data_IF_547603666316
#
_entry.id   IF_547603666316
#
_cell.length_a   1.000
_cell.length_b   1.000
_cell.length_c   1.000
_cell.angle_alpha   90.00
_cell.angle_beta   90.00
_cell.angle_gamma   90.00
#
_symmetry.space_group_name_H-M   'P 1'
#
loop_
_entity.id
_entity.type
_entity.pdbx_description
1 polymer ?
#
# COMPACT_ATOMS: atom_id res chain seq x y z
N UNK A 1 34.43 -5.29 8.93
CA UNK A 1 33.04 -3.52 9.15
C UNK A 1 33.41 -3.19 10.39
N UNK A 2 33.85 -2.40 11.21
CA UNK A 2 33.46 -1.96 12.72
C UNK A 2 32.40 -0.76 12.13
N UNK A 3 31.30 -1.29 13.21
CA UNK A 3 30.30 -0.11 12.74
C UNK A 3 30.53 0.26 13.83
N UNK A 4 30.37 1.88 13.88
CA UNK A 4 30.88 3.05 14.55
C UNK A 4 31.53 3.11 15.26
N UNK A 5 32.77 2.38 15.06
CA UNK A 5 34.04 2.52 15.85
C UNK A 5 34.36 1.61 16.76
N UNK A 6 33.75 0.77 16.55
CA UNK A 6 33.06 -0.34 18.12
C UNK A 6 33.68 -1.85 16.94
N UNK A 7 34.60 -2.49 16.82
CA UNK A 7 34.66 -3.75 16.29
C UNK A 7 33.74 -4.68 17.29
N UNK A 8 33.66 -5.90 16.28
CA UNK A 8 32.43 -6.98 17.17
C UNK A 8 33.32 -7.21 18.71
N UNK A 9 34.48 -7.58 18.76
CA UNK A 9 35.17 -7.82 19.78
C UNK A 9 35.28 -6.95 20.98
N UNK A 10 34.85 -5.51 20.80
CA UNK A 10 34.64 -4.58 22.15
C UNK A 10 33.37 -4.18 22.42
N UNK A 11 32.00 -4.79 21.44
CA UNK A 11 30.67 -4.87 21.63
C UNK A 11 30.99 -6.20 22.72
N UNK A 12 31.56 -7.14 22.18
CA UNK A 12 31.22 -8.31 23.39
C UNK A 12 31.86 -8.02 24.75
N UNK A 13 32.49 -7.52 24.50
CA UNK A 13 33.36 -7.04 26.04
C UNK A 13 32.44 -6.49 27.15
N UNK A 14 31.70 -5.23 26.26
CA UNK A 14 30.71 -4.93 27.35
C UNK A 14 29.38 -5.42 27.14
N UNK A 15 29.48 -6.33 26.60
CA UNK A 15 28.08 -6.91 26.70
C UNK A 15 28.18 -8.01 28.03
N UNK A 16 29.89 -8.77 28.01
CA UNK A 16 30.03 -9.33 29.39
C UNK A 16 29.88 -8.84 30.23
N UNK A 17 30.10 -7.17 30.60
CA UNK A 17 30.13 -6.11 31.90
C UNK A 17 28.68 -6.33 32.16
N UNK A 18 27.68 -6.03 31.14
CA UNK A 18 26.37 -5.80 31.31
C UNK A 18 25.52 -7.18 31.96
N UNK A 19 26.12 -8.28 31.43
CA UNK A 19 25.59 -9.56 31.32
C UNK A 19 26.40 -10.02 33.20
N UNK A 20 26.95 -9.33 33.47
CA UNK A 20 27.35 -9.22 35.10
C UNK A 20 26.48 -8.82 35.42
N UNK A 21 26.64 -7.19 35.55
CA UNK A 21 25.68 -6.52 36.15
C UNK A 21 24.13 -6.75 36.42
N UNK A 22 23.69 -6.99 35.13
CA UNK A 22 22.32 -7.84 35.24
C UNK A 22 21.81 -8.91 35.25
N UNK A 23 22.82 -9.55 34.76
CA UNK A 23 22.48 -11.30 34.94
C UNK A 23 22.41 -11.61 33.60
N UNK A 24 22.69 -12.61 33.04
CA UNK A 24 21.99 -13.25 31.91
C UNK A 24 20.63 -13.72 32.05
N UNK A 25 20.13 -14.24 33.30
CA UNK A 25 18.60 -14.74 33.05
C UNK A 25 17.55 -13.20 33.26
N UNK A 26 18.25 -12.03 33.60
CA UNK A 26 17.44 -11.32 32.95
C UNK A 26 17.41 -10.58 31.52
N UNK A 27 18.33 -10.90 31.04
CA UNK A 27 18.49 -10.30 29.20
C UNK A 27 17.59 -11.35 28.82
N UNK A 28 17.60 -12.53 28.96
CA UNK A 28 17.00 -13.63 28.87
C UNK A 28 15.44 -13.31 28.97
N UNK A 29 15.19 -13.13 30.11
CA UNK A 29 13.49 -12.70 30.94
C UNK A 29 12.94 -11.34 29.74
N UNK A 30 13.42 -10.78 29.37
CA UNK A 30 13.51 -9.49 28.73
C UNK A 30 12.90 -10.00 27.58
N UNK A 31 14.00 -10.69 27.03
CA UNK A 31 13.97 -11.04 25.03
C UNK A 31 12.96 -11.91 24.88
N UNK A 32 12.49 -12.72 26.01
CA UNK A 32 11.49 -13.62 25.86
C UNK A 32 10.09 -12.66 26.34
N UNK A 33 9.66 -12.10 27.07
CA UNK A 33 8.68 -11.13 27.11
C UNK A 33 8.14 -10.15 26.16
N UNK A 34 9.50 -9.52 25.90
CA UNK A 34 9.69 -8.90 24.10
C UNK A 34 9.06 -9.69 22.94
N UNK A 35 9.60 -10.90 22.87
CA UNK A 35 9.21 -11.53 21.96
C UNK A 35 8.40 -12.14 21.73
N UNK A 36 7.62 -12.70 23.23
CA UNK A 36 5.92 -12.63 23.17
C UNK A 36 4.78 -11.52 23.19
N UNK A 37 5.23 -10.66 23.42
CA UNK A 37 4.84 -9.23 22.92
C UNK A 37 5.01 -9.04 21.53
N UNK A 38 5.99 -8.92 20.69
CA UNK A 38 6.50 -9.08 19.07
C UNK A 38 5.01 -9.72 18.46
N UNK A 39 4.80 -11.34 19.09
CA UNK A 39 4.43 -12.34 18.83
C UNK A 39 3.08 -11.80 18.38
N UNK A 40 2.32 -11.44 19.96
CA UNK A 40 0.90 -11.77 19.74
C UNK A 40 0.48 -10.12 19.05
N UNK A 41 1.66 -9.10 18.92
CA UNK A 41 1.46 -8.17 18.19
C UNK A 41 1.00 -8.45 17.00
N UNK A 42 2.15 -9.04 16.38
CA UNK A 42 1.78 -9.96 14.88
C UNK A 42 1.16 -10.46 14.51
N UNK A 43 0.32 -11.10 15.68
CA UNK A 43 -1.00 -12.00 15.04
C UNK A 43 -2.62 -11.24 14.77
N UNK A 44 -2.09 -9.72 15.98
CA UNK A 44 -2.98 -8.96 16.01
C UNK A 44 -3.74 -8.14 14.89
N UNK A 45 -2.18 -7.78 14.38
CA UNK A 45 -2.03 -7.14 13.19
C UNK A 45 -2.50 -7.74 11.60
N UNK A 46 -1.92 -9.22 11.60
CA UNK A 46 -2.42 -9.85 10.44
C UNK A 46 -4.31 -10.37 10.68
N UNK A 47 -4.76 -10.76 11.88
CA UNK A 47 -6.26 -10.84 12.26
C UNK A 47 -6.83 -9.83 11.83
N UNK A 48 -6.03 -8.31 12.12
CA UNK A 48 -6.71 -7.17 11.71
C UNK A 48 -6.76 -6.45 10.00
N UNK A 49 -5.52 -7.19 9.46
CA UNK A 49 -5.59 -7.01 8.03
C UNK A 49 -6.34 -7.96 7.23
N UNK A 50 -6.60 -9.24 7.22
CA UNK A 50 -7.94 -10.22 7.15
C UNK A 50 -8.84 -9.62 7.41
N UNK A 51 -9.40 -9.05 8.29
CA UNK A 51 -10.81 -8.00 8.85
C UNK A 51 -11.08 -7.08 7.83
N UNK A 52 -10.57 -6.48 7.83
CA UNK A 52 -10.23 -5.23 7.08
C UNK A 52 -10.39 -5.95 5.40
N UNK A 53 -9.94 -6.93 4.77
CA UNK A 53 -9.74 -7.16 3.27
C UNK A 53 -10.99 -7.71 3.23
N UNK A 54 -11.69 -8.68 4.33
CA UNK A 54 -12.98 -9.36 3.91
C UNK A 54 -14.03 -8.10 4.23
N UNK A 55 -14.41 -7.09 4.54
CA UNK A 55 -14.75 -5.85 4.76
C UNK A 55 -15.32 -5.52 3.62
N UNK A 56 -13.72 -5.10 2.93
CA UNK A 56 -13.44 -4.34 1.72
C UNK A 56 -14.01 -5.31 0.24
N UNK A 57 -13.80 -6.14 0.64
CA UNK A 57 -14.50 -7.41 -0.73
C UNK A 57 -15.78 -7.77 -0.70
N UNK A 58 -16.87 -7.68 0.52
CA UNK A 58 -18.07 -7.87 0.58
C UNK A 58 -18.50 -6.55 0.35
N UNK A 59 -18.20 -5.42 0.73
CA UNK A 59 -18.44 -3.71 0.07
C UNK A 59 -18.00 -3.39 -1.50
N UNK A 60 -17.04 -4.35 -2.17
CA UNK A 60 -17.06 -3.78 -3.51
C UNK A 60 -17.89 -5.18 -4.37
N UNK A 61 -18.12 -6.47 -4.07
CA UNK A 61 -19.24 -7.06 -4.28
C UNK A 61 -20.54 -6.33 -4.88
N UNK A 62 -21.15 -5.54 -3.34
CA UNK A 62 -22.31 -5.13 -3.28
C UNK A 62 -22.35 -4.14 -4.27
N UNK A 63 -21.17 -2.89 -4.22
CA UNK A 63 -21.06 -1.52 -5.48
C UNK A 63 -21.23 -2.50 -6.57
N UNK A 64 -20.92 -3.44 -6.77
CA UNK A 64 -20.43 -4.32 -8.48
C UNK A 64 -21.92 -4.62 -8.89
N UNK A 65 -22.88 -5.13 -8.12
CA UNK A 65 -23.93 -5.24 -8.48
C UNK A 65 -25.21 -4.41 -8.42
N UNK A 66 -24.66 -3.03 -7.66
CA UNK A 66 -25.70 -2.17 -7.70
C UNK A 66 -25.51 -1.56 -9.16
N UNK A 67 -24.06 -1.29 -9.35
CA UNK A 67 -23.72 -0.49 -10.71
C UNK A 67 -24.70 -1.40 -12.09
N UNK A 68 -24.41 -3.05 -11.88
CA UNK A 68 -25.14 -3.49 -12.72
C UNK A 68 -26.60 -3.35 -13.11
N UNK A 69 -27.23 -3.07 -11.89
CA UNK A 69 -28.87 -2.89 -11.97
C UNK A 69 -29.12 -1.74 -12.76
N UNK A 70 -27.95 -0.77 -12.50
CA UNK A 70 -28.37 1.05 -12.72
C UNK A 70 -28.15 1.53 -14.28
N UNK A 71 -27.55 0.20 -14.48
CA UNK A 71 -26.83 0.39 -15.98
C UNK A 71 -28.49 0.67 -17.18
N UNK A 72 -29.51 0.15 -17.27
CA UNK A 72 -30.51 0.14 -17.66
C UNK A 72 -31.46 1.46 -18.21
N UNK A 73 -31.02 2.59 -17.21
CA UNK A 73 -31.59 3.92 -17.42
C UNK A 73 -30.67 5.11 -18.20
N UNK A 74 -30.28 4.55 -19.05
CA UNK A 74 -29.23 5.60 -19.85
C UNK A 74 -28.69 5.54 -21.63
N UNK A 75 -29.52 4.13 -21.94
CA UNK A 75 -29.19 3.72 -23.22
C UNK A 75 -29.96 4.43 -24.44
N UNK A 76 -30.84 5.29 -24.11
CA UNK A 76 -32.06 5.83 -25.10
C UNK A 76 -32.54 6.91 -25.51
N UNK A 77 -31.18 7.93 -25.41
CA UNK A 77 -31.21 8.79 -26.33
C UNK A 77 -30.26 10.37 -27.09
N UNK A 78 -29.15 8.76 -27.88
CA UNK A 78 -28.77 9.27 -29.28
C UNK A 78 -28.89 8.53 -29.96
N UNK A 79 -29.53 8.22 -30.62
CA UNK A 79 -29.89 8.28 -32.14
C UNK A 79 -30.82 8.85 -32.76
N UNK A 80 -30.93 10.36 -32.97
CA UNK A 80 -31.55 10.74 -34.41
C UNK A 80 -30.53 11.76 -35.57
N UNK A 81 -29.72 11.21 -36.40
CA UNK A 81 -29.46 12.17 -37.88
C UNK A 81 -29.95 13.59 -37.86
N UNK A 82 -29.58 13.96 -39.20
CA UNK A 82 -28.52 13.72 -40.26
C UNK A 82 -27.22 14.84 -40.33
N UNK A 83 -26.18 14.24 -41.50
CA UNK A 83 -25.28 14.31 -42.24
C UNK A 83 -25.71 15.60 -43.46
N UNK A 84 -25.42 16.68 -43.45
CA UNK A 84 -25.64 16.92 -44.89
C UNK A 84 -24.27 17.74 -45.11
N UNK A 85 -23.84 17.25 -46.62
CA UNK A 85 -22.88 17.78 -47.23
C UNK A 85 -22.02 18.56 -47.21
N UNK A 86 -20.28 17.80 -47.41
CA UNK A 86 -19.52 18.60 -48.38
C UNK A 86 -19.83 19.35 -49.07
N UNK A 87 -18.77 20.67 -49.71
CA UNK A 87 -17.99 20.73 -50.39
C UNK A 87 -16.84 21.19 -50.56
N UNK A 88 -15.76 20.69 -51.12
CA UNK A 88 -14.41 21.07 -51.28
C UNK A 88 -13.64 22.03 -50.81
N UNK A 89 -12.36 21.54 -50.28
CA UNK A 89 -11.06 22.78 -50.36
C UNK A 89 -10.87 24.17 -51.27
N UNK A 90 -9.96 24.87 -51.14
CA UNK A 90 -8.70 24.78 -50.87
C UNK A 90 -7.75 25.39 -49.38
N UNK A 91 -6.61 24.87 -49.79
CA UNK A 91 -5.18 25.64 -49.32
C UNK A 91 -5.43 27.09 -48.78
N UNK A 92 -4.48 27.33 -47.47
CA UNK A 92 -3.29 28.26 -47.60
C UNK A 92 -2.88 28.13 -46.14
N UNK A 93 -1.67 27.84 -45.96
CA UNK A 93 -0.44 28.41 -45.76
C UNK A 93 -0.57 29.08 -44.56
N UNK A 94 0.15 29.26 -43.40
CA UNK A 94 0.90 30.32 -42.24
C UNK A 94 1.38 29.58 -41.08
N UNK A 95 3.05 29.50 -41.56
CA UNK A 95 3.23 29.43 -40.57
C UNK A 95 3.62 30.40 -38.59
N UNK A 96 3.70 29.97 -37.74
CA UNK A 96 4.04 30.57 -36.94
C UNK A 96 5.15 29.83 -35.70
N UNK A 97 6.51 29.66 -35.63
CA UNK A 97 7.02 29.36 -34.52
C UNK A 97 6.62 29.99 -33.49
N UNK A 98 7.29 30.22 -32.28
CA UNK A 98 7.99 31.00 -30.79
C UNK A 98 6.68 30.70 -29.85
N UNK A 99 6.80 30.37 -28.59
CA UNK A 99 8.15 30.56 -28.14
C UNK A 99 8.28 29.61 -27.09
#
# INVERSE_FOLDING_TARGET
>A
MNFGGIGGGELLVILLIALIVFGPGRLVEIASSLGKALREFRKMSQDLTTEIQKELEVTKELQDELKKELQPLTAEEVKKEPQTEGPAAPDDEGSTKEE
#
